data_IF_866596972719
#
_entry.id   IF_866596972719
#
_cell.length_a   1.000
_cell.length_b   1.000
_cell.length_c   1.000
_cell.angle_alpha   90.00
_cell.angle_beta   90.00
_cell.angle_gamma   90.00
#
_symmetry.space_group_name_H-M   'P 1'
#
loop_
_entity.id
_entity.type
_entity.pdbx_description
1 polymer ?
#
# COMPACT_ATOMS: atom_id res chain seq x y z
N UNK A 1 19.10 -12.42 8.52
CA UNK A 1 17.78 -11.36 8.38
C UNK A 1 16.59 -11.83 8.43
N UNK A 2 15.68 -11.82 9.33
CA UNK A 2 14.52 -11.92 9.36
C UNK A 2 13.56 -10.73 8.11
N UNK A 3 12.85 -11.09 8.04
CA UNK A 3 12.55 -10.47 6.65
C UNK A 3 11.46 -9.01 7.83
N UNK A 4 11.16 -7.92 7.37
CA UNK A 4 10.69 -6.86 8.25
C UNK A 4 9.13 -7.17 8.37
N UNK A 5 8.33 -7.88 6.92
CA UNK A 5 7.49 -8.02 7.44
C UNK A 5 6.89 -9.10 6.09
N UNK A 6 5.51 -10.07 6.49
CA UNK A 6 5.37 -11.19 5.07
C UNK A 6 3.93 -10.53 4.70
N UNK A 7 3.55 -11.12 3.67
CA UNK A 7 1.81 -11.00 3.06
C UNK A 7 1.51 -12.03 2.47
N UNK A 8 0.40 -11.89 2.29
CA UNK A 8 -0.19 -13.17 1.90
C UNK A 8 -1.73 -12.44 1.06
N UNK A 9 -1.71 -13.39 -0.32
CA UNK A 9 -2.81 -12.72 -1.46
C UNK A 9 -3.63 -13.87 -1.19
N UNK A 10 -4.67 -13.67 -1.09
CA UNK A 10 -6.37 -13.92 -1.10
C UNK A 10 -7.01 -13.83 -2.08
N UNK A 11 -7.12 -14.24 -3.09
CA UNK A 11 -7.51 -13.85 -4.73
C UNK A 11 -9.57 -14.20 -4.36
N UNK A 12 -10.00 -13.39 -4.65
CA UNK A 12 -11.22 -13.00 -4.84
C UNK A 12 -11.97 -13.18 -5.95
N UNK A 13 -13.41 -13.62 -6.37
CA UNK A 13 -13.82 -13.19 -7.85
C UNK A 13 -13.79 -11.89 -8.34
N UNK A 14 -14.08 -10.83 -7.54
CA UNK A 14 -13.89 -9.80 -7.83
C UNK A 14 -12.93 -8.62 -7.30
N UNK A 15 -12.54 -9.07 -6.20
CA UNK A 15 -11.43 -8.14 -5.68
C UNK A 15 -10.57 -8.87 -5.34
N UNK A 16 -8.98 -8.56 -4.49
CA UNK A 16 -8.62 -9.14 -3.74
C UNK A 16 -8.13 -8.71 -2.57
N UNK A 17 -7.96 -9.67 -1.49
CA UNK A 17 -7.60 -9.29 0.04
C UNK A 17 -6.10 -9.48 0.02
N UNK A 18 -5.09 -9.03 0.44
CA UNK A 18 -4.00 -8.78 1.18
C UNK A 18 -3.97 -9.00 2.70
N UNK A 19 -3.19 -9.77 2.72
CA UNK A 19 -3.03 -9.88 4.50
C UNK A 19 -1.57 -9.56 4.71
N UNK A 20 -1.43 -8.32 5.57
CA UNK A 20 -0.07 -7.95 5.61
C UNK A 20 0.29 -8.10 7.49
N UNK A 21 1.49 -8.86 7.12
CA UNK A 21 1.70 -8.38 9.00
C UNK A 21 3.41 -7.86 9.08
N UNK A 22 3.32 -6.87 9.83
CA UNK A 22 4.85 -6.41 10.04
C UNK A 22 5.47 -7.14 10.92
N UNK A 23 6.97 -7.07 11.15
CA UNK A 23 7.27 -8.14 11.91
C UNK A 23 7.98 -7.03 13.41
N UNK A 24 7.80 -6.20 12.98
CA UNK A 24 7.59 -5.35 14.70
C UNK A 24 7.40 -3.81 14.45
N UNK A 25 7.29 -3.24 14.97
CA UNK A 25 7.04 -1.59 15.35
C UNK A 25 8.50 -1.15 13.94
N UNK A 26 8.21 -0.14 13.32
CA UNK A 26 7.35 1.40 13.22
C UNK A 26 5.62 0.48 12.78
N UNK A 27 4.81 1.12 12.71
CA UNK A 27 3.42 0.67 12.09
C UNK A 27 2.42 1.77 11.77
N UNK A 28 3.32 3.38 11.81
CA UNK A 28 3.06 4.55 11.13
C UNK A 28 4.13 5.41 10.27
N UNK A 29 3.83 6.07 9.67
CA UNK A 29 4.52 6.66 8.52
C UNK A 29 5.25 7.81 9.44
N UNK A 30 4.71 8.12 10.57
CA UNK A 30 5.34 9.41 11.49
C UNK A 30 6.46 8.80 11.58
N UNK A 31 6.52 7.55 11.68
CA UNK A 31 8.26 6.83 12.52
C UNK A 31 9.26 6.62 11.40
N UNK A 32 8.72 6.67 10.52
CA UNK A 32 9.14 6.87 8.91
C UNK A 32 9.72 7.61 8.28
N UNK A 33 10.41 9.21 8.80
CA UNK A 33 10.29 10.23 8.49
C UNK A 33 10.88 10.40 6.54
N UNK A 34 11.12 9.78 6.26
CA UNK A 34 12.10 9.16 5.17
C UNK A 34 11.04 9.15 3.86
N UNK A 35 9.89 8.67 4.61
CA UNK A 35 8.63 8.01 3.48
C UNK A 35 8.47 8.86 2.16
N UNK A 36 7.86 9.79 2.77
CA UNK A 36 7.18 11.72 1.68
C UNK A 36 8.95 11.38 0.42
N UNK A 37 9.86 11.22 1.24
CA UNK A 37 11.29 11.59 0.44
C UNK A 37 11.36 10.04 -1.21
N UNK A 38 11.02 8.93 -0.46
CA UNK A 38 11.30 8.24 -0.67
C UNK A 38 10.50 8.02 -1.92
N UNK A 39 8.58 7.91 -1.52
CA UNK A 39 8.05 8.26 -2.31
C UNK A 39 7.91 9.10 -3.86
N UNK A 40 8.21 10.64 -3.48
CA UNK A 40 8.12 11.53 -4.21
C UNK A 40 9.09 10.91 -5.28
N UNK A 41 10.07 10.51 -5.11
CA UNK A 41 11.46 9.51 -5.81
C UNK A 41 10.92 8.20 -6.98
N UNK A 42 9.47 7.55 -5.98
CA UNK A 42 9.33 6.40 -6.65
C UNK A 42 8.09 6.70 -7.61
N UNK A 43 7.33 7.09 -6.86
CA UNK A 43 5.73 7.32 -7.26
C UNK A 43 5.45 8.93 -6.91
N UNK A 44 5.50 10.28 -7.47
CA UNK A 44 5.38 11.35 -7.49
C UNK A 44 3.73 11.59 -7.28
N UNK A 45 2.98 10.52 -7.95
CA UNK A 45 1.37 10.62 -8.30
C UNK A 45 0.57 10.55 -7.04
N UNK A 46 1.13 9.96 -6.49
CA UNK A 46 0.55 9.30 -5.66
C UNK A 46 -0.02 10.09 -4.07
N UNK A 47 0.87 11.36 -4.64
CA UNK A 47 0.06 12.72 -3.58
C UNK A 47 -1.17 13.35 -4.02
N UNK A 48 -1.56 12.73 -5.51
CA UNK A 48 -2.50 13.12 -5.97
C UNK A 48 -3.62 12.08 -5.36
N UNK A 49 -3.77 10.72 -4.89
CA UNK A 49 -4.53 9.99 -4.76
C UNK A 49 -5.86 10.93 -3.71
N UNK A 50 -7.09 10.44 -3.96
CA UNK A 50 -7.88 10.65 -3.24
C UNK A 50 -7.98 9.68 -1.71
N UNK A 51 -8.24 9.67 -0.60
CA UNK A 51 -8.51 9.31 0.55
C UNK A 51 -10.01 9.73 1.18
N UNK A 52 -10.63 8.48 0.82
CA UNK A 52 -12.30 9.03 1.36
C UNK A 52 -12.87 8.37 2.61
N UNK A 53 -11.51 9.21 3.59
CA UNK A 53 -11.80 8.90 5.07
C UNK A 53 -12.71 10.01 5.63
N UNK A 54 -13.04 9.75 6.94
CA UNK A 54 -13.79 10.76 7.62
C UNK A 54 -13.63 12.07 7.26
N UNK A 55 -12.65 12.37 6.77
CA UNK A 55 -12.52 14.19 6.33
C UNK A 55 -12.29 14.57 4.85
N UNK A 56 -12.37 13.68 4.26
CA UNK A 56 -12.44 13.65 3.00
C UNK A 56 -10.62 14.35 2.52
N UNK A 57 -9.38 14.15 3.12
CA UNK A 57 -7.90 14.96 2.84
C UNK A 57 -7.51 14.41 1.88
N UNK A 58 -6.37 14.89 0.55
CA UNK A 58 -5.41 14.35 0.18
C UNK A 58 -4.72 13.30 1.12
N UNK A 59 -4.49 12.28 0.28
CA UNK A 59 -3.37 11.32 0.56
C UNK A 59 -1.76 11.63 1.37
N UNK A 60 -1.80 13.20 0.89
CA UNK A 60 -0.51 13.95 0.86
C UNK A 60 -0.39 14.52 2.46
N UNK A 61 -1.89 14.72 3.29
CA UNK A 61 -1.64 15.08 4.53
C UNK A 61 -1.92 14.17 5.45
N UNK A 62 -2.53 12.80 4.76
CA UNK A 62 -2.52 11.93 5.71
C UNK A 62 -1.31 10.80 6.03
N UNK A 63 -0.36 10.56 4.69
CA UNK A 63 1.19 11.01 5.10
C UNK A 63 1.76 11.25 6.06
N UNK A 64 1.99 12.07 6.47
CA UNK A 64 2.37 12.44 7.54
C UNK A 64 2.27 11.28 9.35
N UNK A 65 1.03 10.65 9.05
CA UNK A 65 0.99 9.74 10.08
C UNK A 65 -0.50 8.70 10.08
N UNK A 66 0.01 8.13 8.94
CA UNK A 66 -0.74 7.32 8.00
C UNK A 66 -0.60 5.93 8.35
N UNK A 67 -0.73 4.64 8.47
CA UNK A 67 -1.01 3.31 9.04
C UNK A 67 0.07 2.87 7.77
N UNK A 68 0.90 1.52 7.89
CA UNK A 68 2.02 1.26 6.70
C UNK A 68 0.92 0.17 6.42
N UNK A 69 0.05 -0.43 6.48
CA UNK A 69 -1.03 -0.97 5.66
C UNK A 69 -1.97 0.04 5.10
N UNK A 70 -2.00 1.16 4.99
CA UNK A 70 -2.54 2.00 4.73
C UNK A 70 -1.84 2.37 2.82
N UNK A 71 -0.80 2.80 3.42
CA UNK A 71 0.15 3.28 2.68
C UNK A 71 0.44 2.46 1.79
N UNK A 72 0.76 1.18 1.85
CA UNK A 72 1.12 -0.34 1.45
C UNK A 72 -0.46 -0.40 0.10
N UNK A 73 -1.38 -0.13 0.75
CA UNK A 73 -2.66 -0.20 0.01
C UNK A 73 -2.45 1.07 -1.43
N UNK A 74 -2.01 2.38 -0.98
CA UNK A 74 -2.06 3.21 -1.89
C UNK A 74 -0.86 3.19 -2.68
N UNK A 75 0.47 2.70 -2.74
CA UNK A 75 1.42 1.86 -3.12
C UNK A 75 0.83 0.97 -4.31
N UNK A 76 0.08 0.17 -3.80
CA UNK A 76 -0.05 -0.81 -4.95
C UNK A 76 -1.01 -0.34 -5.89
N UNK A 77 -2.49 0.40 -5.37
CA UNK A 77 -2.98 1.44 -6.51
C UNK A 77 -2.54 1.89 -7.57
N UNK A 78 -1.50 2.91 -6.58
CA UNK A 78 -0.97 3.80 -7.88
C UNK A 78 -0.02 2.94 -8.78
N UNK A 79 0.11 1.83 -8.58
CA UNK A 79 1.07 0.37 -9.81
C UNK A 79 0.13 0.46 -10.30
N UNK A 80 -1.07 -0.20 -10.08
CA UNK A 80 -2.37 -0.92 -11.10
C UNK A 80 -2.75 -0.13 -11.97
N UNK A 81 -2.58 1.88 -11.33
CA UNK A 81 -3.34 2.58 -12.68
C UNK A 81 -2.11 2.74 -13.22
N UNK A 82 -0.84 2.87 -13.30
CA UNK A 82 0.31 2.90 -14.02
C UNK A 82 0.55 1.74 -14.78
N UNK A 83 0.74 0.85 -14.44
CA UNK A 83 0.69 -0.63 -15.61
C UNK A 83 -0.89 -0.74 -16.06
N UNK A 84 -2.17 -0.52 -15.90
CA UNK A 84 -3.35 -0.85 -16.72
C UNK A 84 -2.58 0.87 -17.80
N UNK A 85 -2.37 1.94 -17.65
CA UNK A 85 -2.72 3.07 -18.39
C UNK A 85 -1.12 2.47 -19.36
N UNK A 86 0.16 1.95 -18.99
CA UNK A 86 1.00 1.36 -20.03
C UNK A 86 0.49 0.21 -21.21
N UNK A 87 -0.77 -0.19 -20.33
CA UNK A 87 -1.42 -1.01 -21.52
C UNK A 87 -1.99 -0.79 -22.48
N UNK A 88 -2.20 0.36 -22.54
CA UNK A 88 -2.75 1.19 -23.87
C UNK A 88 -4.40 1.79 -22.81
N UNK A 89 -4.65 2.03 -21.88
CA UNK A 89 -5.86 2.11 -21.50
C UNK A 89 -6.05 3.87 -21.03
N UNK A 90 -6.54 4.46 -21.69
CA UNK A 90 -6.50 5.69 -21.36
C UNK A 90 -6.67 6.52 -19.89
N UNK A 91 -7.13 5.62 -18.79
CA UNK A 91 -7.33 5.84 -17.36
C UNK A 91 -7.74 4.97 -17.04
N UNK A 92 -7.50 4.59 -15.91
CA UNK A 92 -7.22 3.25 -14.87
C UNK A 92 -7.51 4.09 -13.10
N UNK A 93 -8.45 3.65 -12.62
CA UNK A 93 -9.07 4.01 -11.33
C UNK A 93 -9.41 2.58 -10.58
N UNK A 94 -8.69 2.90 -9.10
CA UNK A 94 -8.45 1.27 -8.41
C UNK A 94 -8.91 1.93 -7.17
N UNK A 95 -9.72 1.51 -6.10
CA UNK A 95 -10.45 1.71 -5.00
C UNK A 95 -9.62 0.39 -3.83
N UNK A 96 -9.14 0.60 -2.73
CA UNK A 96 -8.90 0.12 -1.89
C UNK A 96 -9.37 0.69 -0.57
N UNK A 97 -9.84 -0.86 0.53
CA UNK A 97 -10.00 -0.44 1.93
C UNK A 97 -9.05 -1.06 2.93
N UNK A 98 -8.08 -0.58 3.81
CA UNK A 98 -7.41 -1.19 5.03
C UNK A 98 -8.13 -0.86 6.18
N UNK A 99 -8.25 -2.20 6.74
CA UNK A 99 -8.61 -2.40 8.34
C UNK A 99 -7.49 -3.46 9.15
N UNK A 100 -8.01 -2.77 10.25
CA UNK A 100 -6.77 -3.61 11.42
C UNK A 100 -7.47 -3.28 12.60
N UNK A 101 -7.43 -4.49 13.38
CA UNK A 101 -8.28 -4.54 15.05
C UNK A 101 -6.78 -5.48 15.78
N UNK A 102 -6.20 -4.39 16.15
CA UNK A 102 -5.11 -5.35 17.12
C UNK A 102 -5.53 -5.34 18.24
N UNK A 103 -6.72 -5.45 18.60
CA UNK A 103 -7.59 -6.42 19.98
C UNK A 103 -7.67 -7.68 19.50
N UNK A 104 -7.86 -7.95 18.60
CA UNK A 104 -8.18 -9.56 17.96
C UNK A 104 -7.25 -9.71 17.45
N UNK A 105 -6.12 -9.11 16.75
CA UNK A 105 -5.14 -9.90 15.83
C UNK A 105 -3.68 -8.78 16.46
N UNK A 106 -2.40 -9.68 15.83
CA UNK A 106 -1.46 -9.73 16.45
C UNK A 106 -1.50 -7.97 15.81
N UNK A 107 -0.36 -7.34 16.69
CA UNK A 107 -0.15 -6.18 16.45
C UNK A 107 0.83 -5.63 15.44
N UNK A 108 0.48 -4.63 14.31
CA UNK A 108 1.20 -4.79 12.71
C UNK A 108 0.22 -5.59 11.79
N UNK A 109 -0.64 -6.44 12.20
CA UNK A 109 -1.49 -6.81 11.06
C UNK A 109 -2.75 -6.07 10.71
N UNK A 110 -2.28 -5.98 9.21
CA UNK A 110 -3.65 -5.08 8.18
C UNK A 110 -3.99 -6.07 7.11
N UNK A 111 -5.32 -5.68 6.67
CA UNK A 111 -6.48 -6.83 6.31
C UNK A 111 -6.45 -5.36 5.03
N UNK A 112 -6.05 -5.41 3.86
CA UNK A 112 -6.13 -4.50 2.67
C UNK A 112 -7.02 -5.45 1.03
N UNK A 113 -7.99 -4.45 1.31
CA UNK A 113 -8.87 -5.14 0.18
C UNK A 113 -8.54 -3.88 -1.16
N UNK A 114 -8.56 -4.67 -2.40
CA UNK A 114 -8.54 -3.74 -3.66
C UNK A 114 -9.60 -4.60 -4.47
N UNK A 115 -9.84 -3.71 -5.05
CA UNK A 115 -11.08 -4.02 -5.93
C UNK A 115 -10.58 -4.28 -7.40
N UNK A 116 -9.47 -5.11 -7.84
CA UNK A 116 -8.99 -5.85 -8.25
C UNK A 116 -8.86 -7.21 -8.45
N UNK A 117 -9.17 -8.05 -9.25
CA UNK A 117 -8.44 -9.32 -9.13
C UNK A 117 -6.98 -9.74 -9.53
N UNK A 118 -6.57 -10.31 -8.09
CA UNK A 118 -5.16 -10.67 -8.91
C UNK A 118 -4.26 -11.32 -10.43
N UNK A 119 -5.88 -11.95 -10.52
CA UNK A 119 -5.83 -12.51 -12.28
C UNK A 119 -5.85 -11.42 -13.25
N UNK A 120 -5.78 -10.40 -13.06
CA UNK A 120 -5.42 -9.24 -14.19
C UNK A 120 -4.40 -9.29 -14.30
N UNK A 121 -3.93 -9.10 -15.73
CA UNK A 121 -2.33 -9.20 -15.92
C UNK A 121 -1.53 -8.55 -15.49
N UNK A 122 -2.10 -6.91 -15.01
CA UNK A 122 -1.22 -6.02 -14.39
C UNK A 122 -0.73 -6.06 -12.91
N UNK A 123 -1.59 -6.89 -12.20
CA UNK A 123 -1.66 -7.16 -10.78
C UNK A 123 -0.68 -7.87 -10.37
N UNK A 124 0.28 -8.89 -10.71
CA UNK A 124 1.51 -9.54 -10.09
C UNK A 124 2.46 -8.21 -10.32
N UNK A 125 2.78 -7.51 -11.52
CA UNK A 125 3.49 -6.50 -11.87
C UNK A 125 3.79 -5.31 -10.97
N UNK A 126 2.30 -5.14 -10.25
CA UNK A 126 2.34 -3.56 -9.98
C UNK A 126 2.51 -4.28 -8.12
N UNK A 127 2.41 -5.25 -7.91
CA UNK A 127 2.50 -6.12 -6.49
C UNK A 127 4.01 -6.05 -6.69
N UNK A 128 4.70 -6.42 -7.27
CA UNK A 128 6.28 -6.54 -7.49
C UNK A 128 6.94 -4.95 -6.95
N UNK A 129 6.07 -4.27 -7.80
CA UNK A 129 6.79 -2.87 -7.62
C UNK A 129 6.24 -2.12 -6.21
N UNK A 130 4.89 -2.28 -6.30
CA UNK A 130 4.59 -2.01 -4.47
C UNK A 130 5.45 -2.32 -3.47
N UNK A 131 6.00 -4.18 -3.32
CA UNK A 131 6.68 -4.43 -2.40
C UNK A 131 7.97 -3.75 -2.52
N UNK A 132 8.91 -3.70 -3.64
CA UNK A 132 9.88 -3.08 -3.73
C UNK A 132 10.20 -1.36 -3.06
N UNK A 133 9.29 -0.78 -3.07
CA UNK A 133 8.98 0.26 -3.08
C UNK A 133 8.62 0.18 -1.42
N UNK A 134 7.86 -0.68 -1.12
CA UNK A 134 7.64 -0.67 0.58
C UNK A 134 8.56 -1.03 0.92
N UNK A 135 9.94 -2.34 0.93
CA UNK A 135 10.71 -2.47 1.13
C UNK A 135 11.70 -1.67 1.95
N UNK A 136 12.08 -0.63 0.64
CA UNK A 136 12.97 0.64 0.82
C UNK A 136 12.67 1.12 1.81
N UNK A 137 10.85 1.69 2.30
CA UNK A 137 10.55 2.56 3.15
C UNK A 137 10.50 2.01 4.57
N UNK A 138 10.23 0.59 4.81
CA UNK A 138 10.45 -0.41 6.01
C UNK A 138 12.23 -0.92 6.10
N UNK A 139 12.94 -0.82 5.59
CA UNK A 139 14.22 -0.73 5.85
C UNK A 139 15.14 0.28 6.42
N UNK A 140 14.40 1.62 5.96
CA UNK A 140 15.31 2.97 6.53
C UNK A 140 14.65 3.07 7.74
N UNK A 141 13.51 2.23 8.62
CA UNK A 141 13.33 1.94 10.13
C UNK A 141 13.92 1.34 11.09
N UNK A 142 14.69 0.19 10.34
CA UNK A 142 15.80 -0.63 11.20
C UNK A 142 17.23 -0.73 11.18
N UNK A 143 17.63 0.58 10.14
CA UNK A 143 19.02 1.18 10.11
C UNK A 143 19.37 2.71 11.25
#
# INVERSE_FOLDING_TARGET
MQPAYSYTVNPKKNHTQIDLQLASWPFHTIEIPQTAAILQKHLPRIFQAECFNSRNLPFARELKKTELGHLYEHILLEYLCMDKVKKGFPEATYSGVTTWDWMKNPPGSFQIYINESMRAPWFNSALKKCNHVFDKIIRTATE
#
